data_IF_224371150573
#
_entry.id   IF_224371150573
#
_cell.length_a   1.000
_cell.length_b   1.000
_cell.length_c   1.000
_cell.angle_alpha   90.00
_cell.angle_beta   90.00
_cell.angle_gamma   90.00
#
_symmetry.space_group_name_H-M   'P 1'
#
loop_
_entity.id
_entity.type
_entity.pdbx_description
1 polymer ?
#
# COMPACT_ATOMS: atom_id res chain seq x y z
N UNK A 1 -9.72 -13.54 17.68
CA UNK A 1 -10.35 -12.80 16.10
C UNK A 1 -9.23 -12.55 15.13
N UNK A 2 -8.17 -11.28 15.66
CA UNK A 2 -7.40 -10.78 15.31
C UNK A 2 -6.33 -11.81 14.40
N UNK A 3 -5.91 -12.87 14.48
CA UNK A 3 -4.88 -14.05 13.94
C UNK A 3 -5.60 -14.66 12.35
N UNK A 4 -7.16 -14.91 13.16
CA UNK A 4 -7.79 -15.47 11.49
C UNK A 4 -8.28 -14.34 10.95
N UNK A 5 -8.45 -13.22 11.25
CA UNK A 5 -8.77 -12.24 10.28
C UNK A 5 -7.48 -12.15 9.09
N UNK A 6 -6.00 -11.69 9.99
CA UNK A 6 -5.00 -12.28 9.56
C UNK A 6 -4.66 -13.08 8.32
N UNK A 7 -4.84 -14.41 8.92
CA UNK A 7 -4.66 -15.48 7.96
C UNK A 7 -5.20 -15.12 6.81
N UNK A 8 -6.81 -15.34 6.85
CA UNK A 8 -7.48 -14.73 5.82
C UNK A 8 -7.48 -13.50 5.05
N UNK A 9 -6.87 -12.38 5.18
CA UNK A 9 -5.88 -11.58 4.49
C UNK A 9 -4.68 -12.09 4.01
N UNK A 10 -3.75 -12.57 4.61
CA UNK A 10 -2.53 -13.59 3.97
C UNK A 10 -2.95 -14.29 2.71
N UNK A 11 -4.07 -14.79 3.00
CA UNK A 11 -4.75 -16.26 1.83
C UNK A 11 -5.48 -15.48 0.59
N UNK A 12 -5.76 -14.32 0.68
CA UNK A 12 -6.72 -13.67 -0.44
C UNK A 12 -5.55 -12.30 -0.96
N UNK A 13 -4.69 -11.84 -0.62
CA UNK A 13 -4.24 -11.20 -1.03
C UNK A 13 -2.87 -12.17 -1.72
N UNK A 14 -2.25 -11.73 -2.80
CA UNK A 14 -1.17 -12.18 -3.21
C UNK A 14 0.11 -12.37 -2.30
N UNK A 15 1.04 -13.20 -2.33
CA UNK A 15 0.37 -14.89 -3.37
C UNK A 15 -0.55 -15.32 -2.93
N UNK A 16 -1.21 -15.60 -1.98
CA UNK A 16 -2.01 -17.00 -1.47
C UNK A 16 -3.13 -17.26 -2.70
N UNK A 17 -4.10 -16.34 -2.84
CA UNK A 17 -4.72 -16.29 -3.92
C UNK A 17 -4.01 -17.43 -5.16
N UNK A 18 -3.20 -16.85 -5.65
CA UNK A 18 -2.55 -17.09 -6.67
C UNK A 18 -1.84 -19.01 -6.70
N UNK A 19 -1.35 -19.32 -5.16
CA UNK A 19 -1.01 -20.23 -4.62
C UNK A 19 -2.06 -21.48 -4.88
N UNK A 20 -3.19 -20.99 -4.31
CA UNK A 20 -4.59 -21.88 -4.32
C UNK A 20 -4.92 -21.98 -5.56
N UNK A 21 -5.37 -20.91 -6.79
CA UNK A 21 -5.53 -21.55 -8.33
C UNK A 21 -4.77 -22.42 -8.36
N UNK A 22 -3.38 -22.24 -8.63
CA UNK A 22 -2.40 -23.36 -9.51
C UNK A 22 -2.63 -24.51 -7.96
N UNK A 23 -2.84 -24.90 -6.85
CA UNK A 23 -3.24 -25.75 -6.26
C UNK A 23 -4.24 -26.91 -6.75
N UNK A 24 -4.93 -25.81 -7.22
CA UNK A 24 -6.70 -26.28 -7.67
C UNK A 24 -5.89 -26.68 -9.47
N UNK A 25 -5.47 -25.99 -9.75
CA UNK A 25 -4.85 -26.39 -11.43
C UNK A 25 -4.55 -27.70 -11.53
N UNK A 26 -3.38 -28.22 -10.75
CA UNK A 26 -2.39 -29.15 -10.05
C UNK A 26 -3.30 -30.00 -9.94
N UNK A 27 -4.67 -30.23 -9.03
CA UNK A 27 -6.05 -31.26 -9.09
C UNK A 27 -6.20 -31.60 -10.27
N UNK A 28 -6.60 -31.26 -11.01
CA UNK A 28 -7.40 -30.68 -12.71
C UNK A 28 -6.87 -31.98 -13.43
N UNK A 29 -5.02 -31.80 -13.10
CA UNK A 29 -4.20 -32.71 -13.71
C UNK A 29 -4.44 -33.99 -13.68
N UNK A 30 -4.48 -34.27 -11.95
CA UNK A 30 -4.79 -35.62 -11.31
C UNK A 30 -5.74 -35.99 -11.82
N UNK A 31 -6.98 -35.31 -12.10
CA UNK A 31 -8.77 -36.07 -12.66
C UNK A 31 -8.86 -36.02 -14.03
N UNK A 32 -7.79 -36.27 -14.92
CA UNK A 32 -7.90 -36.34 -16.33
C UNK A 32 -8.37 -34.71 -17.38
N UNK A 33 -8.78 -33.55 -16.59
CA UNK A 33 -8.91 -32.12 -17.16
C UNK A 33 -7.57 -31.57 -16.85
N UNK A 34 -6.75 -31.91 -17.94
CA UNK A 34 -5.65 -31.46 -18.74
C UNK A 34 -5.90 -30.19 -19.43
N UNK A 35 -6.67 -29.97 -19.99
CA UNK A 35 -6.55 -29.02 -20.81
C UNK A 35 -7.20 -27.99 -20.01
N UNK A 36 -8.21 -28.19 -18.99
CA UNK A 36 -8.83 -26.91 -18.00
C UNK A 36 -7.32 -26.04 -17.43
N UNK A 37 -6.86 -27.33 -16.48
CA UNK A 37 -5.62 -26.95 -15.42
C UNK A 37 -4.83 -26.18 -17.28
N UNK A 38 -4.61 -26.46 -17.41
CA UNK A 38 -3.46 -25.48 -18.48
C UNK A 38 -3.81 -24.30 -19.14
N UNK A 39 -5.40 -24.33 -19.06
CA UNK A 39 -5.44 -23.12 -19.12
C UNK A 39 -5.79 -22.04 -17.90
N UNK A 40 -6.31 -22.27 -17.04
CA UNK A 40 -6.08 -21.56 -15.56
C UNK A 40 -4.21 -21.69 -15.27
N UNK A 41 -3.26 -22.21 -15.53
CA UNK A 41 -2.01 -22.16 -15.53
C UNK A 41 -1.47 -20.84 -16.22
N UNK A 42 -1.82 -20.78 -17.79
CA UNK A 42 -1.28 -20.08 -18.63
C UNK A 42 -2.19 -18.54 -18.32
N UNK A 43 -3.61 -18.52 -18.16
CA UNK A 43 -4.23 -17.12 -17.41
C UNK A 43 -3.63 -17.23 -15.88
N UNK A 44 -3.26 -17.52 -15.11
CA UNK A 44 -2.79 -17.27 -13.94
C UNK A 44 -1.07 -16.73 -13.75
N UNK A 45 -0.39 -17.34 -14.54
CA UNK A 45 0.62 -17.15 -15.37
C UNK A 45 0.76 -15.65 -15.64
N UNK A 46 -0.01 -15.60 -16.82
CA UNK A 46 0.04 -13.94 -17.59
C UNK A 46 -0.50 -13.04 -16.49
N UNK A 47 -1.68 -13.13 -15.63
CA UNK A 47 -2.05 -12.53 -14.83
C UNK A 47 -1.55 -11.60 -13.71
N UNK A 48 -0.18 -13.23 -13.01
CA UNK A 48 0.60 -12.82 -12.01
C UNK A 48 2.24 -11.99 -12.97
N UNK A 49 2.19 -12.16 -14.07
CA UNK A 49 3.25 -11.69 -14.58
C UNK A 49 2.83 -9.79 -15.26
N UNK A 50 1.10 -10.13 -14.99
CA UNK A 50 0.60 -8.45 -15.55
C UNK A 50 0.77 -7.57 -14.28
N UNK A 51 0.40 -8.24 -12.98
CA UNK A 51 0.29 -7.44 -12.03
C UNK A 51 1.68 -7.19 -11.80
N UNK A 52 2.41 -8.13 -12.12
CA UNK A 52 4.32 -7.80 -11.40
C UNK A 52 4.86 -6.60 -12.07
N UNK A 53 4.77 -6.01 -13.43
CA UNK A 53 5.22 -5.22 -14.21
C UNK A 53 4.81 -4.05 -13.92
N UNK A 54 5.74 -2.74 -13.69
CA UNK A 54 5.22 -1.05 -13.85
C UNK A 54 4.03 -0.92 -14.15
N UNK A 55 3.83 -0.63 -15.39
CA UNK A 55 3.00 -0.58 -16.37
C UNK A 55 1.57 -0.78 -15.72
N UNK A 56 1.35 -1.96 -15.56
CA UNK A 56 -0.16 -2.02 -14.84
C UNK A 56 -0.72 -1.81 -13.81
N UNK A 57 0.80 -1.65 -12.67
CA UNK A 57 0.93 -1.39 -11.68
C UNK A 57 0.13 0.18 -11.63
N UNK A 58 1.32 1.07 -12.31
CA UNK A 58 0.87 2.44 -12.92
C UNK A 58 -0.67 2.76 -13.06
N UNK A 59 -0.99 1.94 -14.51
CA UNK A 59 -2.67 2.08 -14.68
C UNK A 59 -3.56 1.69 -13.52
N UNK A 60 -3.12 0.90 -12.75
CA UNK A 60 -3.98 0.66 -11.44
C UNK A 60 -3.93 1.91 -10.47
N UNK A 61 -2.84 2.27 -9.92
CA UNK A 61 -2.48 2.85 -9.32
C UNK A 61 -3.28 4.69 -9.74
N UNK A 62 -2.79 5.01 -11.15
CA UNK A 62 -2.92 6.40 -11.74
C UNK A 62 -4.37 6.87 -11.70
N UNK A 63 -5.58 6.09 -11.34
CA UNK A 63 -6.75 6.67 -11.22
C UNK A 63 -7.36 6.74 -9.54
N UNK A 64 -6.38 6.04 -9.09
CA UNK A 64 -6.63 5.90 -7.00
C UNK A 64 -5.73 7.18 -6.70
N UNK A 65 -4.71 7.86 -7.48
CA UNK A 65 -3.67 8.83 -7.26
C UNK A 65 -4.24 10.16 -7.57
N UNK A 66 -4.86 10.25 -8.59
CA UNK A 66 -5.64 11.35 -9.09
C UNK A 66 -7.12 11.27 -8.81
N UNK A 67 -7.73 10.49 -7.87
CA UNK A 67 -8.85 10.90 -7.35
C UNK A 67 -9.71 12.26 -6.63
N UNK A 68 -8.28 12.74 -5.91
CA UNK A 68 -8.72 14.35 -5.17
C UNK A 68 -7.68 14.78 -5.94
N UNK A 69 -8.18 16.23 -6.04
CA UNK A 69 -6.99 17.41 -6.55
C UNK A 69 -5.84 17.61 -5.57
N UNK A 70 -4.57 17.96 -5.71
CA UNK A 70 -3.63 18.42 -5.42
C UNK A 70 -4.16 19.37 -4.29
N UNK A 71 -3.79 18.99 -3.10
CA UNK A 71 -4.20 20.49 -1.75
C UNK A 71 -3.24 21.94 -2.70
N UNK A 72 -4.11 23.07 -2.89
CA UNK A 72 -3.36 24.49 -2.63
C UNK A 72 -3.94 25.14 -1.32
N UNK A 73 -2.64 26.16 -0.60
CA UNK A 73 -2.66 26.76 -0.25
C UNK A 73 -3.78 27.61 0.09
N UNK A 74 -4.25 28.21 -1.03
CA UNK A 74 -5.67 28.76 -1.20
C UNK A 74 -6.91 28.51 -0.41
N UNK A 75 -6.70 27.43 -0.57
CA UNK A 75 -7.90 26.06 0.20
C UNK A 75 -8.16 26.01 1.76
N UNK A 76 -6.75 26.75 2.52
CA UNK A 76 -6.80 26.57 3.74
C UNK A 76 -6.79 27.87 4.38
N UNK A 77 -6.89 29.09 3.84
CA UNK A 77 -6.55 30.34 4.34
C UNK A 77 -8.07 30.45 5.21
N UNK A 78 -8.68 29.73 5.33
CA UNK A 78 -9.93 29.77 7.26
C UNK A 78 -9.51 28.31 7.51
N UNK A 79 -8.76 27.80 7.92
CA UNK A 79 -8.26 26.54 8.38
C UNK A 79 -7.71 27.19 10.00
N UNK A 80 -8.04 26.19 11.10
CA UNK A 80 -7.04 26.53 12.27
C UNK A 80 -5.94 25.80 13.05
N UNK A 81 -5.52 24.81 11.67
CA UNK A 81 -4.87 24.03 12.84
C UNK A 81 -4.68 22.95 11.22
N UNK A 82 -2.92 22.50 11.48
CA UNK A 82 -2.22 21.29 10.39
C UNK A 82 -2.66 20.25 11.13
N UNK A 83 -2.74 19.41 10.94
CA UNK A 83 -3.09 17.76 11.57
C UNK A 83 -2.25 16.97 10.91
N UNK A 84 -1.29 16.46 11.25
CA UNK A 84 -0.05 15.09 10.75
C UNK A 84 -0.51 14.01 11.33
N UNK A 85 -0.96 13.38 10.64
CA UNK A 85 -1.09 12.04 10.71
C UNK A 85 -0.22 11.13 10.94
N UNK A 86 0.17 10.00 11.55
CA UNK A 86 1.37 9.25 12.02
C UNK A 86 1.25 8.03 10.63
N UNK A 87 2.18 7.63 10.26
CA UNK A 87 2.25 6.46 9.50
C UNK A 87 3.25 5.25 9.41
N UNK A 88 3.49 5.33 11.11
CA UNK A 88 4.93 3.68 11.28
C UNK A 88 6.31 4.70 11.32
N UNK A 89 7.26 4.21 12.12
CA UNK A 89 8.42 4.44 12.51
C UNK A 89 9.49 3.28 12.13
N UNK A 90 10.47 3.30 12.09
CA UNK A 90 11.36 2.54 12.03
C UNK A 90 12.14 2.33 13.28
N UNK A 91 11.87 1.24 14.31
CA UNK A 91 12.80 1.16 14.87
C UNK A 91 14.13 0.93 15.60
N UNK A 92 14.55 0.70 14.92
CA UNK A 92 16.31 0.78 14.31
C UNK A 92 16.69 1.53 13.04
N UNK A 93 17.01 2.52 12.90
CA UNK A 93 17.41 3.41 11.98
C UNK A 93 19.23 3.45 11.65
N UNK A 94 19.60 2.90 10.92
CA UNK A 94 21.39 3.47 10.82
C UNK A 94 21.63 4.59 10.49
N UNK A 95 21.00 5.03 10.17
CA UNK A 95 20.84 6.83 9.66
C UNK A 95 21.32 7.23 10.57
N UNK A 96 20.03 6.95 11.88
CA UNK A 96 19.74 7.85 12.92
C UNK A 96 20.53 6.87 14.17
N UNK A 97 22.15 5.99 13.82
CA UNK A 97 22.88 5.65 14.83
C UNK A 97 22.15 4.46 15.52
N UNK A 98 20.94 3.79 15.31
CA UNK A 98 20.20 2.97 15.43
C UNK A 98 19.13 3.44 16.13
N UNK A 99 18.61 4.22 16.56
CA UNK A 99 17.66 5.35 17.09
C UNK A 99 15.92 5.33 16.16
N UNK A 100 15.53 5.22 17.30
CA UNK A 100 14.15 5.28 16.08
C UNK A 100 13.97 6.46 15.26
N UNK A 101 13.28 6.29 13.83
CA UNK A 101 13.32 7.31 12.84
C UNK A 101 11.96 7.26 12.07
N UNK A 102 11.31 8.26 11.70
CA UNK A 102 9.84 8.02 10.98
C UNK A 102 10.09 7.03 9.51
N UNK A 103 9.13 6.42 9.33
CA UNK A 103 9.10 5.89 7.92
C UNK A 103 9.44 6.98 6.84
N UNK A 104 9.49 6.34 5.30
CA UNK A 104 9.46 7.20 4.26
C UNK A 104 8.54 7.81 3.96
N UNK A 105 6.95 7.50 4.40
CA UNK A 105 5.86 7.99 4.14
C UNK A 105 5.06 9.25 5.59
N UNK A 106 5.81 8.80 6.39
CA UNK A 106 5.46 9.94 7.82
C UNK A 106 6.57 11.01 7.42
N UNK A 107 7.86 10.56 7.02
CA UNK A 107 8.30 11.64 6.61
C UNK A 107 8.08 12.61 6.07
N UNK A 108 7.97 11.93 4.73
CA UNK A 108 7.21 13.31 3.71
C UNK A 108 5.89 13.99 4.40
N UNK A 109 5.31 13.11 5.32
CA UNK A 109 4.37 14.47 5.40
C UNK A 109 4.51 15.29 6.54
N UNK A 110 5.71 14.58 7.24
CA UNK A 110 5.73 15.91 8.22
C UNK A 110 6.63 16.68 7.63
N UNK A 111 7.44 17.13 6.53
CA UNK A 111 8.47 17.91 6.23
C UNK A 111 7.28 18.69 5.18
N UNK A 112 6.20 18.62 4.80
CA UNK A 112 5.26 18.66 4.12
C UNK A 112 3.79 19.74 4.99
N UNK A 113 4.03 19.50 6.11
CA UNK A 113 3.71 19.72 7.07
C UNK A 113 4.06 21.11 7.46
N UNK A 114 5.50 21.37 7.78
CA UNK A 114 6.15 22.22 8.20
C UNK A 114 6.69 23.45 7.03
N UNK A 115 6.48 22.76 5.87
CA UNK A 115 6.38 23.91 4.86
C UNK A 115 5.08 24.65 4.89
N UNK A 116 3.75 23.75 4.95
CA UNK A 116 2.86 24.24 5.34
C UNK A 116 2.46 25.33 6.40
N UNK A 117 3.03 25.46 7.65
CA UNK A 117 3.59 25.63 8.63
C UNK A 117 3.90 27.00 8.76
N UNK A 118 5.12 27.29 7.95
CA UNK A 118 5.99 28.28 7.37
C UNK A 118 5.37 29.30 6.58
N UNK A 119 4.45 28.68 5.19
CA UNK A 119 3.18 29.88 4.93
C UNK A 119 2.14 29.97 5.58
N UNK A 120 1.47 29.04 6.48
CA UNK A 120 0.27 29.62 6.98
C UNK A 120 0.20 30.06 8.45
N UNK A 121 0.79 29.94 8.82
CA UNK A 121 1.30 30.04 10.33
C UNK A 121 0.68 29.86 11.32
N UNK A 122 -0.01 28.54 11.34
CA UNK A 122 -1.13 27.66 11.63
C UNK A 122 -0.26 26.73 12.99
N UNK A 123 -1.05 26.21 13.79
CA UNK A 123 -0.13 25.20 14.95
C UNK A 123 0.12 24.14 13.70
N UNK A 124 0.78 22.84 13.94
CA UNK A 124 1.10 21.52 14.05
C UNK A 124 0.56 20.98 14.96
N UNK A 125 -0.51 19.97 14.89
CA UNK A 125 -0.83 19.17 15.79
C UNK A 125 -0.46 17.24 15.33
N UNK A 126 0.49 16.70 15.37
CA UNK A 126 1.23 15.22 15.59
C UNK A 126 -0.69 14.55 15.59
N UNK A 127 -0.88 13.75 15.10
CA UNK A 127 -2.22 12.76 15.39
C UNK A 127 -1.95 11.45 15.28
N UNK A 128 -1.57 10.72 16.24
CA UNK A 128 -1.33 9.00 16.09
C UNK A 128 -0.74 8.16 17.28
N UNK A 129 -0.87 6.94 17.13
CA UNK A 129 -0.96 6.09 18.39
C UNK A 129 0.32 5.83 18.80
N UNK A 130 0.37 4.69 19.88
CA UNK A 130 1.76 3.56 20.39
C UNK A 130 1.12 2.14 19.23
#
# INVERSE_FOLDING_TARGET
>A
MFLISKLFTYFILPPGIFTAIILIAVLFIFTGLRKTAAVILLFTSLLIYLLSVEPVKDILLLPLENKFSPFEISEAQNEDVIVVLGGGMYDRSPAKGMKPSLSPDSLKRTVYAFYLQRELNLPVIAAGGK
#
